data_IF_777472813577
#
_entry.id   IF_777472813577
#
_cell.length_a   1.000
_cell.length_b   1.000
_cell.length_c   1.000
_cell.angle_alpha   90.00
_cell.angle_beta   90.00
_cell.angle_gamma   90.00
#
_symmetry.space_group_name_H-M   'P 1'
#
loop_
_entity.id
_entity.type
_entity.pdbx_description
1 polymer ?
#
# COMPACT_ATOMS: atom_id res chain seq x y z
N UNK A 1 24.07 -5.04 -12.22
CA UNK A 1 23.60 -3.92 -11.30
C UNK A 1 22.74 -3.00 -11.40
N UNK A 2 21.88 -2.80 -10.85
CA UNK A 2 20.87 -2.47 -10.09
C UNK A 2 20.80 -0.87 -9.86
N UNK A 3 20.33 0.55 -9.96
CA UNK A 3 20.71 1.31 -10.38
C UNK A 3 20.04 2.05 -8.86
N UNK A 4 19.25 0.84 -7.93
CA UNK A 4 19.07 1.20 -6.49
C UNK A 4 17.69 1.43 -6.24
N UNK A 5 16.66 0.73 -7.64
CA UNK A 5 15.38 0.98 -7.84
C UNK A 5 14.89 -0.68 -7.99
N UNK A 6 13.84 -0.97 -6.97
CA UNK A 6 13.28 -2.27 -6.39
C UNK A 6 12.40 -2.07 -7.62
N UNK A 7 12.35 -3.68 -8.37
CA UNK A 7 11.40 -3.63 -9.18
C UNK A 7 10.67 -4.49 -8.38
N UNK A 8 9.59 -4.47 -7.78
CA UNK A 8 8.43 -5.11 -7.17
C UNK A 8 7.66 -5.54 -7.78
N UNK A 9 7.61 -5.39 -9.30
CA UNK A 9 6.91 -6.09 -9.73
C UNK A 9 7.55 -7.91 -10.19
N UNK A 10 8.87 -7.59 -10.12
CA UNK A 10 10.11 -8.80 -10.10
C UNK A 10 9.00 -9.28 -8.98
N UNK A 11 9.56 -8.74 -7.62
CA UNK A 11 9.89 -9.47 -6.44
C UNK A 11 8.73 -9.95 -5.86
N UNK A 12 7.57 -9.44 -6.54
CA UNK A 12 6.03 -9.69 -5.83
C UNK A 12 5.13 -9.24 -6.83
N UNK A 13 5.56 -10.65 -7.58
CA UNK A 13 4.30 -10.40 -9.01
C UNK A 13 3.11 -11.04 -8.53
N UNK A 14 2.59 -11.78 -7.44
CA UNK A 14 1.17 -12.32 -6.82
C UNK A 14 0.19 -10.75 -5.99
N UNK A 15 1.35 -9.58 -6.13
CA UNK A 15 0.50 -8.84 -5.56
C UNK A 15 -0.13 -8.34 -6.36
N UNK A 16 -1.32 -7.45 -6.88
CA UNK A 16 -1.72 -6.81 -7.41
C UNK A 16 -0.86 -5.62 -7.72
N UNK A 17 -0.93 -5.07 -8.91
CA UNK A 17 -0.58 -3.11 -9.01
C UNK A 17 -1.45 -2.56 -8.73
N UNK A 18 -3.00 -2.75 -8.73
CA UNK A 18 -4.05 -2.35 -7.74
C UNK A 18 -4.90 -3.22 -6.99
N UNK A 19 -5.11 -2.43 -5.85
CA UNK A 19 -5.46 -3.28 -4.76
C UNK A 19 -6.77 -2.60 -4.07
N UNK A 20 -7.86 -3.28 -3.74
CA UNK A 20 -8.74 -2.87 -2.80
C UNK A 20 -8.35 -3.27 -1.29
N UNK A 21 -9.63 -2.23 -0.39
CA UNK A 21 -8.77 -2.36 0.76
C UNK A 21 -8.90 -3.98 1.81
N UNK A 22 -9.86 -4.46 1.21
CA UNK A 22 -9.62 -5.80 1.41
C UNK A 22 -8.35 -7.03 1.09
N UNK A 23 -7.57 -6.37 -0.14
CA UNK A 23 -6.29 -6.85 -0.46
C UNK A 23 -5.14 -6.49 0.18
N UNK A 24 -5.32 -4.84 0.54
CA UNK A 24 -4.54 -4.09 1.05
C UNK A 24 -4.07 -5.20 2.75
N UNK A 25 -5.24 -5.10 3.22
CA UNK A 25 -5.49 -5.44 4.42
C UNK A 25 -4.85 -6.94 5.10
N UNK A 26 -5.02 -7.67 3.49
CA UNK A 26 -4.00 -8.85 3.30
C UNK A 26 -2.70 -9.07 3.48
N UNK A 27 -2.42 -8.35 2.44
CA UNK A 27 -1.29 -7.50 2.52
C UNK A 27 0.05 -7.33 3.62
N UNK A 28 -0.69 -6.61 4.20
CA UNK A 28 -0.30 -6.11 5.58
C UNK A 28 -0.24 -6.84 6.64
N UNK A 29 -1.73 -7.67 6.38
CA UNK A 29 -1.59 -8.90 7.79
C UNK A 29 -2.41 -7.55 8.89
N UNK A 30 -3.39 -7.21 8.44
CA UNK A 30 -3.78 -6.32 9.17
C UNK A 30 -5.45 -6.60 8.77
N UNK A 31 -6.22 -5.71 9.51
CA UNK A 31 -7.75 -5.88 9.16
C UNK A 31 -7.71 -4.24 8.11
N UNK A 32 -9.18 -4.54 7.59
CA UNK A 32 -10.10 -3.26 6.60
C UNK A 32 -9.93 -2.17 7.44
N UNK A 33 -10.55 -2.42 8.71
CA UNK A 33 -11.37 -1.48 9.82
C UNK A 33 -9.92 -0.97 9.85
N UNK A 34 -8.58 -1.27 10.13
CA UNK A 34 -6.96 -0.40 10.69
C UNK A 34 -6.59 0.51 8.95
N UNK A 35 -6.96 0.07 8.12
CA UNK A 35 -6.83 0.17 6.58
C UNK A 35 -7.33 1.81 6.44
N UNK A 36 -8.55 1.46 6.86
CA UNK A 36 -10.11 2.65 6.39
C UNK A 36 -9.48 3.34 7.35
N UNK A 37 -9.17 3.56 8.73
CA UNK A 37 -8.72 4.57 10.11
C UNK A 37 -7.25 4.72 9.38
N UNK A 38 -6.74 4.31 8.51
CA UNK A 38 -5.29 5.18 8.57
C UNK A 38 -5.61 6.52 6.92
N UNK A 39 -6.59 5.55 6.23
CA UNK A 39 -6.88 6.57 5.30
C UNK A 39 -7.36 7.84 5.87
N UNK A 40 -8.27 7.40 6.24
CA UNK A 40 -9.21 8.74 6.89
C UNK A 40 -8.33 9.82 7.66
N UNK A 41 -7.12 9.41 8.53
CA UNK A 41 -6.37 9.82 9.29
C UNK A 41 -5.52 10.48 7.95
N UNK A 42 -5.00 10.28 6.68
CA UNK A 42 -4.26 10.81 6.28
C UNK A 42 -2.94 9.91 5.92
N UNK A 43 -2.97 8.92 6.60
CA UNK A 43 -1.29 8.16 7.11
C UNK A 43 -1.09 7.36 6.19
N UNK A 44 -1.74 7.13 5.03
CA UNK A 44 -1.59 6.02 4.46
C UNK A 44 -1.70 6.67 2.67
N UNK A 45 -0.97 6.34 1.45
CA UNK A 45 -1.43 6.57 0.17
C UNK A 45 -2.99 5.45 -0.42
N UNK A 46 -3.56 6.39 -0.46
CA UNK A 46 -4.90 5.87 -1.31
C UNK A 46 -5.61 6.95 -2.36
N UNK A 47 -6.51 6.30 -3.43
CA UNK A 47 -7.23 6.64 -4.24
C UNK A 47 -8.57 6.56 -4.05
N UNK A 48 -9.24 7.41 -4.93
CA UNK A 48 -10.64 6.79 -5.10
C UNK A 48 -11.03 6.95 -7.06
N UNK A 49 -12.26 6.56 -7.39
CA UNK A 49 -12.43 6.14 -8.77
C UNK A 49 -13.14 7.73 -8.62
N UNK A 50 -13.55 8.73 -9.68
CA UNK A 50 -14.35 9.37 -9.75
C UNK A 50 -15.79 8.51 -9.24
N UNK A 51 -16.35 9.27 -8.36
CA UNK A 51 -17.97 8.81 -8.32
C UNK A 51 -17.97 7.60 -7.43
N UNK A 52 -16.87 7.12 -7.04
CA UNK A 52 -16.53 6.02 -6.07
C UNK A 52 -16.40 6.34 -4.45
N UNK A 53 -17.32 5.15 -4.15
CA UNK A 53 -16.64 5.15 -2.32
C UNK A 53 -15.73 4.18 -1.81
N UNK A 54 -15.13 3.14 -2.70
CA UNK A 54 -14.42 2.47 -2.40
C UNK A 54 -12.74 2.94 -2.67
N UNK A 55 -11.77 2.92 -1.31
CA UNK A 55 -10.39 3.09 -1.74
C UNK A 55 -9.86 2.19 -2.95
N UNK A 56 -8.77 2.81 -3.24
CA UNK A 56 -8.13 1.88 -4.61
C UNK A 56 -6.57 2.43 -4.51
N UNK A 57 -5.41 1.30 -3.75
CA UNK A 57 -4.21 1.56 -3.39
C UNK A 57 -3.00 0.85 -4.37
N UNK A 58 -1.98 1.56 -4.60
CA UNK A 58 -1.27 1.17 -5.78
C UNK A 58 -0.01 0.40 -5.05
N UNK A 59 0.39 -1.00 -5.53
CA UNK A 59 1.04 -1.76 -4.89
C UNK A 59 2.77 -0.21 -4.68
N UNK A 60 3.15 0.36 -6.21
CA UNK A 60 4.60 0.90 -5.71
C UNK A 60 4.42 1.88 -4.48
N UNK A 61 3.10 2.33 -4.48
CA UNK A 61 3.14 3.71 -3.27
C UNK A 61 3.10 2.54 -2.04
N UNK A 62 2.44 1.78 -1.92
CA UNK A 62 2.46 1.06 -0.28
C UNK A 62 3.76 0.86 -0.57
N UNK A 63 4.34 -0.06 -1.20
CA UNK A 63 5.54 -0.25 -0.99
C UNK A 63 6.61 0.87 -0.66
N UNK A 64 6.86 2.08 -1.11
CA UNK A 64 7.01 3.39 -1.05
C UNK A 64 6.95 3.63 0.47
N UNK A 65 5.74 3.56 1.04
CA UNK A 65 4.67 3.59 2.08
C UNK A 65 5.76 2.99 3.42
N UNK A 66 5.37 1.99 3.13
CA UNK A 66 6.30 0.72 4.06
C UNK A 66 7.65 1.46 4.36
N UNK A 67 8.31 1.76 2.96
CA UNK A 67 9.75 1.71 2.81
C UNK A 67 10.14 3.02 3.70
N UNK A 68 9.53 3.84 3.75
CA UNK A 68 9.52 5.17 4.46
C UNK A 68 9.20 5.22 5.64
N UNK A 69 8.67 4.25 5.99
CA UNK A 69 7.69 4.17 7.57
C UNK A 69 8.28 3.06 8.19
N UNK A 70 10.09 2.93 7.88
CA UNK A 70 10.77 1.22 8.92
C UNK A 70 10.45 2.44 10.16
N UNK A 71 10.92 1.37 11.31
CA UNK A 71 11.40 1.63 12.18
C UNK A 71 12.71 2.26 12.54
N UNK A 72 12.90 2.51 13.46
CA UNK A 72 14.20 3.39 13.64
C UNK A 72 14.40 3.06 15.43
N UNK A 73 15.17 2.36 15.72
CA UNK A 73 14.90 2.71 17.10
C UNK A 73 16.08 3.61 17.81
N UNK A 74 15.85 4.27 19.02
CA UNK A 74 16.66 5.45 19.39
C UNK A 74 18.00 4.65 20.21
#
# INVERSE_FOLDING_TARGET
MTDGTIDYDRWYPEVPAVMDTKQLAELLNTSEQIVRAWVREGMIPAHRKPGGRKFTFLRHEIFDWLISNRYEPD
#
